data_IF_757208004799
#
_entry.id   IF_757208004799
#
_cell.length_a   1.000
_cell.length_b   1.000
_cell.length_c   1.000
_cell.angle_alpha   90.00
_cell.angle_beta   90.00
_cell.angle_gamma   90.00
#
_symmetry.space_group_name_H-M   'P 1'
#
loop_
_entity.id
_entity.type
_entity.pdbx_description
1 polymer ?
#
# COMPACT_ATOMS: atom_id res chain seq x y z
N UNK A 1 -24.81 8.90 29.11
CA UNK A 1 -24.55 7.19 29.65
C UNK A 1 -23.20 7.49 30.55
N UNK A 2 -22.91 6.77 31.69
CA UNK A 2 -21.44 6.88 32.55
C UNK A 2 -20.33 6.94 31.40
N UNK A 3 -19.53 7.89 31.52
CA UNK A 3 -18.10 7.62 30.95
C UNK A 3 -17.41 6.42 31.49
N UNK A 4 -17.05 5.10 30.45
CA UNK A 4 -16.18 3.93 31.36
C UNK A 4 -14.57 5.16 30.93
N UNK A 5 -14.53 4.58 32.57
CA UNK A 5 -12.77 5.59 32.74
C UNK A 5 -12.09 3.60 32.82
N UNK A 6 -11.04 4.35 32.00
CA UNK A 6 -9.76 3.30 31.87
C UNK A 6 -8.44 3.15 32.67
N UNK A 7 -7.92 2.84 33.35
CA UNK A 7 -6.29 3.20 33.71
C UNK A 7 -5.68 3.76 32.58
N UNK A 8 -4.27 4.10 33.51
CA UNK A 8 -3.60 4.43 32.57
C UNK A 8 -2.72 3.26 31.82
N UNK A 9 -2.25 2.36 33.13
CA UNK A 9 -2.07 0.91 32.62
C UNK A 9 -2.66 0.15 31.37
N UNK A 10 -4.33 -0.14 31.73
CA UNK A 10 -4.61 -0.45 30.73
C UNK A 10 -4.57 0.13 28.92
N UNK A 11 -4.71 1.06 29.37
CA UNK A 11 -4.15 2.11 27.71
C UNK A 11 -2.70 1.71 27.43
N UNK A 12 -1.68 1.70 27.96
CA UNK A 12 -0.78 1.64 27.49
C UNK A 12 -0.27 0.16 27.27
N UNK A 13 -0.77 -1.01 28.09
CA UNK A 13 -1.10 -2.12 27.34
C UNK A 13 -1.80 -2.27 26.07
N UNK A 14 -2.89 -1.85 25.88
CA UNK A 14 -3.84 -1.87 24.84
C UNK A 14 -2.79 -1.42 23.44
N UNK A 15 -2.27 -0.46 23.65
CA UNK A 15 -1.42 0.36 22.93
C UNK A 15 -0.10 -0.45 22.32
N UNK A 16 0.43 -1.05 23.65
CA UNK A 16 1.55 -2.00 23.76
C UNK A 16 0.93 -3.67 22.36
N UNK A 17 -0.14 -3.94 23.16
CA UNK A 17 -0.62 -5.27 22.28
C UNK A 17 -1.46 -4.34 20.65
N UNK A 18 -1.50 -3.41 20.43
CA UNK A 18 -1.91 -3.11 19.35
C UNK A 18 -0.29 -2.61 18.12
N UNK A 19 0.92 -2.24 18.89
CA UNK A 19 1.71 -2.37 18.14
C UNK A 19 2.76 -3.47 18.30
N UNK A 20 2.60 -4.41 19.15
CA UNK A 20 3.33 -5.47 18.61
C UNK A 20 2.89 -6.89 18.00
N UNK A 21 1.29 -6.74 17.57
CA UNK A 21 1.13 -7.67 17.25
C UNK A 21 0.82 -7.30 15.89
N UNK A 22 1.88 -8.15 14.80
CA UNK A 22 1.59 -8.00 13.58
C UNK A 22 0.37 -8.42 12.99
N UNK A 23 -0.10 -7.57 12.03
CA UNK A 23 -1.69 -7.90 10.84
C UNK A 23 -2.43 -7.14 11.96
N UNK A 24 -2.43 -6.38 12.94
CA UNK A 24 -3.97 -6.58 13.81
C UNK A 24 -3.96 -5.10 13.70
N UNK A 25 -5.34 -4.83 13.51
CA UNK A 25 -5.99 -3.40 13.05
C UNK A 25 -6.65 -3.24 14.65
N UNK A 26 -6.47 -1.82 14.14
CA UNK A 26 -7.62 -1.04 15.19
C UNK A 26 -8.70 -1.97 15.40
N UNK A 27 -10.07 -1.50 14.59
CA UNK A 27 -10.89 -2.36 14.72
C UNK A 27 -10.53 -3.84 15.35
N UNK A 28 -10.21 -4.39 15.38
CA UNK A 28 -9.63 -5.98 15.83
C UNK A 28 -9.20 -5.91 17.59
N UNK A 29 -8.24 -5.41 17.62
CA UNK A 29 -7.88 -5.02 19.12
C UNK A 29 -8.51 -4.46 20.09
N UNK A 30 -9.64 -3.03 19.31
CA UNK A 30 -10.97 -2.41 19.98
C UNK A 30 -11.71 -3.50 20.45
N UNK A 31 -12.35 -4.26 19.15
CA UNK A 31 -13.19 -5.45 19.88
C UNK A 31 -12.43 -6.66 20.31
N UNK A 32 -11.99 -7.11 20.48
CA UNK A 32 -10.32 -8.03 21.52
C UNK A 32 -10.71 -7.19 23.18
N UNK A 33 -10.53 -6.06 23.07
CA UNK A 33 -10.78 -5.58 24.80
C UNK A 33 -11.54 -5.02 24.47
N UNK A 34 -12.80 -4.97 23.89
CA UNK A 34 -14.47 -4.37 24.09
C UNK A 34 -13.96 -2.98 24.25
N UNK A 35 -13.61 -2.23 23.51
CA UNK A 35 -13.39 -0.51 23.79
C UNK A 35 -13.77 -0.32 22.45
N UNK A 36 -14.22 1.30 22.50
CA UNK A 36 -14.42 1.80 21.21
C UNK A 36 -13.19 2.22 20.58
N UNK A 37 -12.83 1.83 19.23
CA UNK A 37 -12.12 1.98 18.36
C UNK A 37 -11.48 3.21 18.32
N UNK A 38 -12.25 4.65 18.51
CA UNK A 38 -11.26 5.89 18.42
C UNK A 38 -11.27 6.11 19.53
N UNK A 39 -11.29 5.64 21.12
CA UNK A 39 -10.61 5.67 22.13
C UNK A 39 -9.57 4.70 21.76
N UNK A 40 -8.81 3.88 21.10
CA UNK A 40 -8.04 3.16 20.87
C UNK A 40 -7.05 3.89 20.17
N UNK A 41 -7.35 4.58 19.56
CA UNK A 41 -6.82 5.15 18.25
C UNK A 41 -6.40 6.55 19.31
N UNK A 42 -6.91 7.25 20.07
CA UNK A 42 -6.27 8.24 20.58
C UNK A 42 -5.62 7.88 21.91
N UNK A 43 -5.03 6.40 22.40
CA UNK A 43 -4.43 6.24 23.26
C UNK A 43 -2.91 5.81 22.44
N UNK A 44 -3.35 4.90 20.80
CA UNK A 44 -2.59 5.31 20.37
C UNK A 44 -1.72 6.15 20.00
N UNK A 45 -2.15 7.57 19.61
CA UNK A 45 -1.50 8.42 19.60
C UNK A 45 -0.89 9.25 20.65
N UNK A 46 -1.29 8.59 21.47
CA UNK A 46 -0.87 9.64 23.02
C UNK A 46 0.00 8.74 23.59
N UNK A 47 -0.08 7.08 23.88
CA UNK A 47 1.21 6.46 24.30
C UNK A 47 1.91 5.24 23.28
N UNK A 48 1.43 5.61 21.93
CA UNK A 48 2.14 4.71 20.66
C UNK A 48 3.43 5.21 20.89
N UNK A 49 4.20 4.28 20.56
CA UNK A 49 6.41 4.32 20.02
C UNK A 49 5.94 4.76 18.82
N UNK A 50 4.98 4.42 17.61
CA UNK A 50 5.47 4.70 16.30
C UNK A 50 5.45 3.80 15.48
N UNK A 51 6.18 2.83 16.20
CA UNK A 51 6.75 1.31 15.75
C UNK A 51 6.07 1.00 14.63
N UNK A 52 4.24 0.53 14.50
CA UNK A 52 3.72 -0.10 13.59
C UNK A 52 3.55 0.79 12.81
N UNK A 53 3.13 2.53 13.12
CA UNK A 53 3.03 3.17 12.00
C UNK A 53 3.84 3.02 10.97
N UNK A 54 5.65 3.24 11.33
CA UNK A 54 6.88 3.18 10.56
C UNK A 54 6.98 2.13 9.66
N UNK A 55 6.38 1.19 10.03
CA UNK A 55 6.25 -0.46 9.48
C UNK A 55 5.29 -0.57 8.72
N UNK A 56 4.32 0.06 8.82
CA UNK A 56 3.28 0.70 7.48
C UNK A 56 3.96 1.49 6.18
N UNK A 57 4.31 2.45 6.93
CA UNK A 57 5.31 3.26 5.90
C UNK A 57 6.03 3.04 4.99
N UNK A 58 7.07 2.32 5.56
CA UNK A 58 8.09 1.11 5.04
C UNK A 58 7.84 0.27 4.01
N UNK A 59 6.40 -0.68 4.46
CA UNK A 59 5.50 -1.20 3.35
C UNK A 59 5.64 -0.92 2.45
N UNK A 60 4.90 0.51 2.52
CA UNK A 60 3.96 1.05 1.52
C UNK A 60 5.22 1.99 0.81
N UNK A 61 5.98 2.54 1.17
CA UNK A 61 7.25 2.65 0.08
C UNK A 61 7.53 1.73 -0.84
N UNK A 62 8.02 0.50 0.07
CA UNK A 62 8.60 -0.94 -0.95
C UNK A 62 7.61 -1.01 -1.97
N UNK A 63 6.64 -1.16 -1.62
CA UNK A 63 5.32 -1.25 -2.86
C UNK A 63 5.55 -0.21 -4.19
N UNK A 64 5.22 0.92 -3.63
CA UNK A 64 5.55 1.77 -4.78
C UNK A 64 6.93 2.07 -5.19
N UNK A 65 8.17 1.84 -4.86
CA UNK A 65 9.59 1.49 -5.42
C UNK A 65 9.12 0.05 -6.43
N UNK A 66 8.53 -0.72 -6.24
CA UNK A 66 8.22 -1.89 -6.70
C UNK A 66 7.22 -1.84 -8.29
N UNK A 67 6.34 -1.17 -7.86
CA UNK A 67 5.47 -0.43 -9.07
C UNK A 67 6.20 0.34 -10.11
N UNK A 68 7.24 1.12 -9.34
CA UNK A 68 7.64 2.24 -10.45
C UNK A 68 8.91 1.70 -11.24
N UNK A 69 9.35 0.62 -10.61
CA UNK A 69 10.34 -0.41 -11.74
C UNK A 69 9.65 -0.83 -12.84
N UNK A 70 8.55 -1.56 -12.65
CA UNK A 70 7.25 -2.39 -13.18
C UNK A 70 7.08 -1.85 -14.48
N UNK A 71 6.54 -0.29 -13.65
CA UNK A 71 5.84 0.89 -15.02
C UNK A 71 7.27 1.17 -15.69
N UNK A 72 8.38 1.26 -15.67
CA UNK A 72 9.18 1.63 -16.55
C UNK A 72 9.70 0.31 -17.21
N UNK A 73 10.11 -0.54 -16.79
CA UNK A 73 9.88 -2.06 -17.79
C UNK A 73 9.06 -1.91 -19.16
N UNK A 74 7.66 -1.95 -18.29
CA UNK A 74 6.34 -1.61 -19.19
C UNK A 74 6.44 -0.87 -20.16
N UNK A 75 7.20 0.41 -19.68
CA UNK A 75 7.04 1.84 -20.96
C UNK A 75 7.97 1.11 -21.68
N UNK A 76 9.00 0.84 -21.43
CA UNK A 76 10.28 0.51 -22.36
C UNK A 76 9.63 -0.64 -23.36
N UNK A 77 9.12 -1.42 -23.09
CA UNK A 77 8.21 -2.61 -23.95
C UNK A 77 7.30 -2.22 -24.98
N UNK A 78 6.83 -1.63 -23.98
CA UNK A 78 5.38 -0.93 -24.95
C UNK A 78 6.48 0.47 -26.08
N UNK A 79 7.51 0.60 -25.71
CA UNK A 79 8.17 1.44 -26.67
C UNK A 79 8.87 0.62 -27.90
N UNK A 80 8.98 0.16 -27.34
CA UNK A 80 9.73 -1.67 -28.36
C UNK A 80 9.07 -1.91 -29.50
N UNK A 81 7.67 -2.30 -28.32
CA UNK A 81 6.55 -2.82 -29.67
C UNK A 81 5.75 -1.70 -30.36
N UNK A 82 6.05 -0.52 -30.51
CA UNK A 82 5.31 0.20 -31.35
C UNK A 82 6.41 0.38 -32.11
N UNK A 83 7.51 0.34 -32.38
CA UNK A 83 8.49 0.54 -33.27
C UNK A 83 8.50 -0.39 -33.91
N UNK A 84 8.12 -1.68 -33.35
CA UNK A 84 8.19 -2.88 -34.42
C UNK A 84 7.04 -2.71 -34.72
N UNK A 85 5.95 -2.57 -34.72
CA UNK A 85 4.99 -2.68 -35.35
C UNK A 85 4.91 -1.25 -36.35
N UNK A 86 5.56 -0.12 -36.15
CA UNK A 86 5.65 0.55 -36.95
C UNK A 86 6.39 -0.18 -38.20
N UNK A 87 7.65 -0.35 -38.20
CA UNK A 87 8.87 -0.97 -39.22
C UNK A 87 8.00 -1.67 -39.97
N UNK A 88 6.99 -2.93 -39.45
CA UNK A 88 5.82 -3.53 -40.03
C UNK A 88 4.65 -3.17 -41.06
N UNK A 89 4.39 -2.19 -40.91
CA UNK A 89 3.59 -1.01 -40.92
C UNK A 89 4.05 -0.44 -42.39
N UNK A 90 5.66 0.20 -42.18
CA UNK A 90 6.22 0.28 -43.24
C UNK A 90 6.32 -0.37 -44.47
N UNK A 91 6.85 -1.42 -44.06
CA UNK A 91 7.02 -2.83 -44.64
C UNK A 91 6.15 -3.35 -45.27
N UNK A 92 5.02 -3.57 -44.74
CA UNK A 92 3.58 -3.98 -45.58
C UNK A 92 2.51 -2.58 -46.75
N UNK A 93 3.22 -1.28 -46.02
CA UNK A 93 2.67 0.15 -47.44
C UNK A 93 3.83 -0.66 -48.65
N UNK A 94 5.43 -0.64 -48.33
CA UNK A 94 5.77 -0.81 -49.31
C UNK A 94 5.54 -2.08 -50.11
N UNK A 95 5.19 -2.65 -49.60
CA UNK A 95 4.86 -4.12 -50.72
C UNK A 95 3.40 -3.67 -51.30
N UNK A 96 2.56 -3.28 -50.53
CA UNK A 96 1.38 -3.45 -51.76
C UNK A 96 1.57 -1.68 -52.87
N UNK A 97 2.61 -1.16 -52.37
CA UNK A 97 2.94 -0.36 -53.52
C UNK A 97 3.43 -0.92 -54.52
N UNK A 98 4.40 -2.32 -54.45
CA UNK A 98 5.08 -2.89 -55.22
C UNK A 98 4.56 -3.86 -56.34
N UNK A 99 3.63 -4.27 -55.51
CA UNK A 99 2.46 -5.25 -55.84
C UNK A 99 1.35 -4.81 -56.42
N UNK A 100 1.20 -3.67 -56.57
CA UNK A 100 0.26 -2.89 -57.35
C UNK A 100 -0.94 -3.11 -56.82
N UNK A 101 -1.46 -3.33 -55.43
CA UNK A 101 -2.56 -3.65 -54.27
C UNK A 101 -3.35 -1.90 -54.33
#
# INVERSE_FOLDING_TARGET
MPRKSYTEEFKRDAVAMYEDTDGASLNSVAHDLGVNRGSLAAWVKRYGTGKKARAIDAAARARTSSDLERIRQLEKQNRLLQEERDILRKAAQYFAKEMGL
#
